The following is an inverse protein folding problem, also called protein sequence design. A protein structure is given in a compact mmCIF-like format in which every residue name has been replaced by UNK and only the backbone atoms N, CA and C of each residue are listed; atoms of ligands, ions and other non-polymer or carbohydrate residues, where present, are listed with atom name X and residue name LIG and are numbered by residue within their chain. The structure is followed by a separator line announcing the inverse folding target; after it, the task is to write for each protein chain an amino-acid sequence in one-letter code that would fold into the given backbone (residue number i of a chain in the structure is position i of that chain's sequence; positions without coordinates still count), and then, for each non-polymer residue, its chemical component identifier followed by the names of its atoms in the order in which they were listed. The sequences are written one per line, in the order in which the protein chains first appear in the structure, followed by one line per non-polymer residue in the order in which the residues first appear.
data_IF_089937607101
#
_entry.id   IF_089937607101
#
_cell.length_a   1.000
_cell.length_b   1.000
_cell.length_c   1.000
_cell.angle_alpha   90.00
_cell.angle_beta   90.00
_cell.angle_gamma   90.00
#
_symmetry.space_group_name_H-M   'P 1'
#
loop_
_entity.id
_entity.type
_entity.pdbx_description
1 polymer ?
#
# COMPACT_ATOMS: atom_id res chain seq x y z
N UNK A 1 -5.51 3.72 -14.36
CA UNK A 1 -6.58 4.61 -16.13
C UNK A 1 -6.73 5.97 -15.90
N UNK A 2 -6.74 6.26 -17.14
CA UNK A 2 -6.73 8.30 -17.47
C UNK A 2 -7.90 8.59 -16.84
N UNK A 3 -9.07 8.39 -16.55
CA UNK A 3 -9.70 8.98 -15.89
C UNK A 3 -10.73 7.69 -15.32
N UNK A 4 -12.36 8.19 -14.56
CA UNK A 4 -13.17 7.65 -14.08
C UNK A 4 -14.59 8.72 -14.27
N UNK A 5 -15.45 7.71 -15.02
CA UNK A 5 -16.30 9.16 -15.73
C UNK A 5 -16.12 10.25 -16.36
N UNK A 6 -15.03 10.57 -16.88
CA UNK A 6 -14.62 11.89 -17.21
C UNK A 6 -14.02 12.86 -16.05
N UNK A 7 -13.49 11.95 -15.38
CA UNK A 7 -12.57 12.67 -14.44
C UNK A 7 -11.60 12.56 -13.94
N UNK A 8 -10.53 13.97 -14.92
CA UNK A 8 -9.43 13.12 -14.98
C UNK A 8 -8.36 12.91 -13.70
N UNK A 9 -9.04 13.91 -12.18
CA UNK A 9 -8.32 13.83 -11.01
C UNK A 9 -9.15 12.80 -10.17
N UNK A 10 -9.97 11.86 -10.42
CA UNK A 10 -10.78 11.17 -9.54
C UNK A 10 -9.82 10.40 -8.49
N UNK A 11 -10.61 10.16 -7.05
CA UNK A 11 -9.62 9.24 -6.14
C UNK A 11 -8.92 8.39 -6.85
N UNK A 12 -9.30 7.49 -7.93
CA UNK A 12 -9.16 6.12 -8.30
C UNK A 12 -7.72 6.44 -9.61
N UNK A 13 -7.38 7.36 -9.89
CA UNK A 13 -6.51 7.81 -10.98
C UNK A 13 -5.06 8.21 -10.50
N UNK A 14 -4.84 8.31 -9.04
CA UNK A 14 -3.30 9.19 -9.04
C UNK A 14 -2.30 8.46 -9.73
N UNK A 15 -2.11 6.96 -9.13
CA UNK A 15 -0.94 6.21 -10.20
C UNK A 15 -1.22 6.30 -11.56
N UNK A 16 -2.08 6.44 -12.27
CA UNK A 16 -1.93 6.94 -13.76
C UNK A 16 -1.16 7.80 -14.03
N UNK A 17 -1.69 9.25 -12.85
CA UNK A 17 -0.49 10.16 -13.13
C UNK A 17 1.07 10.00 -12.45
N UNK A 18 0.96 9.37 -11.43
CA UNK A 18 2.48 8.94 -10.75
C UNK A 18 3.42 7.93 -12.00
N UNK A 19 2.79 7.12 -12.76
CA UNK A 19 3.48 6.79 -14.08
C UNK A 19 3.76 7.51 -15.21
N UNK A 20 3.69 8.80 -14.93
CA UNK A 20 4.34 10.10 -16.25
C UNK A 20 4.74 11.03 -15.52
N UNK A 21 4.73 10.96 -14.03
CA UNK A 21 5.68 11.88 -13.08
C UNK A 21 7.17 11.70 -13.67
N UNK A 22 7.96 12.51 -13.63
CA UNK A 22 9.32 12.70 -14.06
C UNK A 22 10.01 12.86 -12.54
N UNK A 23 11.13 11.84 -12.32
CA UNK A 23 11.78 11.46 -10.97
C UNK A 23 11.00 9.92 -10.10
N UNK A 24 10.01 9.81 -10.87
CA UNK A 24 9.20 8.69 -10.58
C UNK A 24 10.13 7.13 -11.28
N UNK A 25 10.07 5.97 -10.94
CA UNK A 25 10.98 5.02 -11.52
C UNK A 25 9.83 4.17 -11.31
N UNK A 26 8.87 3.67 -12.02
CA UNK A 26 7.67 2.85 -12.62
C UNK A 26 8.30 1.58 -11.67
N UNK A 27 9.50 1.01 -12.18
CA UNK A 27 9.61 -0.28 -11.80
C UNK A 27 9.91 -0.63 -10.38
N UNK A 28 9.72 0.87 -9.72
CA UNK A 28 10.15 0.74 -8.03
C UNK A 28 8.55 1.26 -7.21
N UNK A 29 7.35 1.07 -8.20
CA UNK A 29 6.27 1.18 -7.80
C UNK A 29 5.74 -0.16 -7.75
N UNK A 30 5.44 -0.52 -6.52
CA UNK A 30 5.15 -1.62 -6.30
C UNK A 30 3.50 -1.72 -5.63
N UNK A 31 2.78 -1.95 -6.72
CA UNK A 31 1.12 -2.13 -5.58
C UNK A 31 1.30 -3.51 -4.70
N UNK A 32 1.21 -3.61 -3.52
CA UNK A 32 0.92 -4.81 -3.37
C UNK A 32 -0.12 -4.61 -2.17
N UNK A 33 -1.04 -6.07 -2.42
CA UNK A 33 -1.99 -6.64 -1.92
C UNK A 33 -3.40 -6.06 -2.82
N UNK A 34 -3.25 -6.54 -3.94
CA UNK A 34 -4.15 -6.49 -4.72
C UNK A 34 -5.28 -7.70 -4.78
N UNK A 35 -6.37 -7.37 -4.38
CA UNK A 35 -7.25 -8.66 -4.05
C UNK A 35 -8.82 -8.23 -4.17
N UNK A 36 -10.02 -8.74 -4.23
CA UNK A 36 -11.21 -8.35 -4.42
C UNK A 36 -11.55 -8.27 -6.05
N UNK A 37 -13.07 -8.06 -6.40
CA UNK A 37 -13.38 -8.49 -8.03
C UNK A 37 -13.53 -6.40 -8.36
N UNK A 38 -13.31 -5.54 -7.41
CA UNK A 38 -13.19 -4.04 -7.48
C UNK A 38 -12.22 -3.72 -8.85
N UNK A 39 -11.51 -4.69 -8.90
CA UNK A 39 -10.08 -4.21 -9.99
C UNK A 39 -10.35 -4.76 -11.72
N UNK A 40 -10.55 -3.46 -12.27
CA UNK A 40 -10.80 -3.81 -13.74
C UNK A 40 -9.18 -4.46 -14.46
N UNK A 41 -9.69 -5.49 -15.19
CA UNK A 41 -8.44 -6.24 -15.78
C UNK A 41 -7.17 -4.99 -16.90
N UNK A 42 -8.09 -3.98 -17.01
CA UNK A 42 -7.41 -2.60 -17.80
C UNK A 42 -6.67 -1.91 -16.82
N UNK A 43 -6.86 -2.01 -15.60
CA UNK A 43 -6.43 -1.48 -14.69
C UNK A 43 -4.81 -1.94 -14.35
N UNK A 44 -4.66 -3.33 -14.08
CA UNK A 44 -3.79 -4.10 -14.63
C UNK A 44 -3.03 -4.53 -15.73
N UNK A 45 -3.29 -4.36 -16.44
CA UNK A 45 -2.46 -4.07 -17.97
C UNK A 45 -1.96 -2.57 -17.80
N UNK A 46 -2.73 -1.43 -17.88
CA UNK A 46 -2.15 0.12 -17.67
C UNK A 46 -0.82 -0.19 -16.14
N UNK A 47 -0.55 -0.70 -15.26
CA UNK A 47 0.54 -0.78 -13.88
C UNK A 47 1.35 -1.48 -14.82
N UNK A 48 1.62 -2.81 -15.75
CA UNK A 48 2.22 -3.48 -16.55
C UNK A 48 2.65 -2.88 -17.45
N UNK A 49 2.03 -2.20 -18.43
CA UNK A 49 2.66 -1.16 -19.76
C UNK A 49 3.20 -0.18 -18.82
N UNK A 50 3.15 0.46 -18.29
CA UNK A 50 4.30 1.09 -17.16
C UNK A 50 5.33 0.97 -16.28
N UNK A 51 5.55 -0.43 -16.45
CA UNK A 51 6.68 -1.08 -15.84
C UNK A 51 6.37 -1.46 -14.33
N UNK A 52 5.68 -0.93 -13.59
CA UNK A 52 4.90 -1.15 -12.25
C UNK A 52 4.80 -2.73 -11.79
N UNK A 53 5.15 -3.01 -10.59
CA UNK A 53 5.31 -4.37 -10.19
C UNK A 53 3.29 -4.61 -8.95
N UNK A 54 2.88 -6.13 -9.62
CA UNK A 54 2.00 -6.00 -8.80
C UNK A 54 1.91 -7.00 -7.84
N UNK A 55 1.80 -7.17 -6.69
CA UNK A 55 1.71 -8.16 -5.50
C UNK A 55 0.01 -8.44 -5.33
N UNK A 56 -0.06 -9.41 -5.20
CA UNK A 56 -1.52 -10.02 -4.92
C UNK A 56 -1.84 -10.68 -3.51
N UNK A 57 -2.88 -10.69 -3.09
CA UNK A 57 -2.98 -11.25 -1.61
C UNK A 57 -2.48 -12.51 -1.71
N UNK A 58 -2.76 -12.94 -3.05
CA UNK A 58 -1.90 -14.88 -3.48
C UNK A 58 -0.78 -14.67 -2.55
N UNK A 59 0.21 -13.99 -3.28
CA UNK A 59 1.58 -13.75 -3.35
C UNK A 59 2.05 -13.69 -2.11
N UNK A 60 1.45 -12.86 -1.40
CA UNK A 60 1.92 -12.37 0.21
C UNK A 60 1.38 -13.72 0.91
N UNK A 61 0.13 -14.39 0.54
CA UNK A 61 -0.11 -15.78 1.57
C UNK A 61 0.78 -16.81 1.37
N UNK A 62 1.27 -17.03 -0.07
CA UNK A 62 2.00 -17.85 -0.47
C UNK A 62 3.52 -17.93 0.19
N UNK A 63 3.89 -16.74 0.52
CA UNK A 63 4.99 -16.24 1.46
C UNK A 63 5.34 -17.29 2.04
N UNK A 64 6.11 -18.41 2.49
CA UNK A 64 6.53 -18.92 3.65
C UNK A 64 7.56 -18.38 5.02
N UNK A 65 7.65 -17.14 4.63
CA UNK A 65 8.38 -15.82 5.71
C UNK A 65 7.71 -14.62 5.06
N UNK A 66 6.61 -14.05 5.86
CA UNK A 66 6.41 -12.17 5.28
C UNK A 66 7.40 -11.55 5.86
N UNK A 67 8.27 -11.45 6.62
CA UNK A 67 9.18 -10.37 6.67
C UNK A 67 10.23 -10.68 5.59
N UNK A 68 10.47 -11.66 5.40
CA UNK A 68 11.78 -11.96 4.14
C UNK A 68 11.00 -11.75 2.80
N UNK A 69 10.16 -11.78 2.69
CA UNK A 69 9.16 -11.18 1.55
C UNK A 69 8.96 -9.38 1.79
N UNK A 70 8.37 -8.93 3.04
CA UNK A 70 8.72 -7.91 2.99
C UNK A 70 9.96 -6.93 2.94
N UNK A 71 11.13 -7.32 3.37
CA UNK A 71 12.64 -7.36 3.24
C UNK A 71 12.36 -7.11 1.25
N UNK A 72 12.49 -8.10 0.51
CA UNK A 72 12.41 -8.31 -0.54
C UNK A 72 12.08 -7.54 -1.55
N UNK A 73 10.31 -7.03 -1.18
CA UNK A 73 9.65 -5.76 -1.69
C UNK A 73 10.64 -5.14 -1.47
N UNK A 74 11.21 -4.47 -0.62
CA UNK A 74 11.40 -2.98 -0.43
C UNK A 74 12.72 -2.68 -0.89
N UNK A 75 13.58 -4.05 -0.67
CA UNK A 75 14.84 -4.04 -2.11
C UNK A 75 14.67 -3.67 -3.41
N UNK A 76 13.91 -4.69 -3.97
CA UNK A 76 13.46 -4.02 -5.41
C UNK A 76 12.65 -2.70 -5.49
N UNK A 77 11.93 -1.96 -4.72
CA UNK A 77 11.63 -0.78 -4.42
C UNK A 77 12.45 0.39 -4.37
N UNK A 78 13.94 0.07 -3.64
CA UNK A 78 14.94 0.96 -3.13
C UNK A 78 15.59 0.88 -4.58
N UNK A 79 15.60 0.18 -5.59
CA UNK A 79 16.72 -0.01 -6.15
C UNK A 79 16.82 1.05 -6.97
N UNK A 80 17.84 1.72 -7.32
CA UNK A 80 17.78 3.13 -8.41
C UNK A 80 17.32 4.16 -7.83
N UNK A 81 16.91 4.71 -6.26
CA UNK A 81 16.30 5.32 -6.27
C UNK A 81 16.95 6.27 -4.94
N UNK A 82 16.50 7.50 -5.06
CA UNK A 82 17.72 7.80 -3.46
C UNK A 82 16.47 7.79 -2.59
N UNK A 83 14.83 7.37 -2.86
CA UNK A 83 13.84 7.51 -1.54
C UNK A 83 13.58 6.33 -1.69
N UNK A 84 12.42 5.93 -0.34
CA UNK A 84 11.42 5.31 -0.33
C UNK A 84 10.25 5.58 0.13
N UNK A 85 8.88 6.02 -0.33
CA UNK A 85 7.88 6.65 -0.25
C UNK A 85 6.65 5.29 0.29
N UNK A 86 6.24 5.50 1.49
CA UNK A 86 4.97 4.61 1.80
C UNK A 86 3.60 4.82 1.99
N UNK A 87 2.49 4.57 0.32
CA UNK A 87 1.14 4.90 0.79
C UNK A 87 0.18 3.67 0.94
N UNK A 88 -0.24 3.85 2.02
CA UNK A 88 -1.56 2.93 2.38
C UNK A 88 -2.78 3.09 2.36
N UNK A 89 -3.28 2.62 1.40
CA UNK A 89 -5.10 2.34 1.55
C UNK A 89 -5.62 1.62 2.49
N UNK A 90 -6.17 1.84 2.77
CA UNK A 90 -6.84 1.31 4.40
C UNK A 90 -7.93 0.16 4.11
N UNK A 91 -8.55 0.16 2.16
CA UNK A 91 -8.90 -1.10 1.90
C UNK A 91 -8.26 -1.88 1.18
N UNK A 92 -6.99 -2.31 1.62
CA UNK A 92 -6.05 -3.67 1.47
C UNK A 92 -5.73 -4.06 2.44
N UNK A 93 -6.74 -3.60 3.92
CA UNK A 93 -7.44 -4.69 4.84
C UNK A 93 -8.82 -5.33 4.60
N UNK A 94 -8.94 -6.35 5.06
CA UNK A 94 -9.89 -7.46 4.88
C UNK A 94 -11.11 -6.46 5.40
N UNK A 95 -12.34 -7.17 5.23
CA UNK A 95 -13.13 -5.76 5.67
C UNK A 95 -13.65 -6.42 7.06
N UNK A 96 -13.42 -7.44 7.48
CA UNK A 96 -13.16 -7.85 9.20
C UNK A 96 -11.96 -7.54 10.18
N UNK A 97 -10.86 -6.31 9.22
CA UNK A 97 -10.24 -5.55 10.20
C UNK A 97 -10.11 -4.33 9.57
N UNK A 98 -11.10 -3.76 9.18
CA UNK A 98 -11.30 -2.80 8.27
C UNK A 98 -13.04 -2.05 8.30
N UNK A 99 -13.46 -1.97 9.32
CA UNK A 99 -14.94 -2.02 9.61
C UNK A 99 -15.98 -1.02 8.91
N UNK A 100 -15.16 0.16 8.52
CA UNK A 100 -15.70 1.62 8.30
C UNK A 100 -15.42 1.42 6.71
N UNK A 101 -14.58 0.77 6.19
CA UNK A 101 -14.32 0.70 4.92
C UNK A 101 -15.26 0.19 3.62
N UNK A 102 -15.13 -0.30 2.37
CA UNK A 102 -15.73 -0.99 1.90
C UNK A 102 -15.78 -2.65 2.50
N UNK A 103 -16.96 -3.48 1.95
CA UNK A 103 -17.07 -4.77 2.01
C UNK A 103 -16.39 -5.63 1.19
N UNK A 104 -15.24 -5.11 1.48
CA UNK A 104 -13.95 -6.19 0.34
C UNK A 104 -13.11 -7.66 1.28
N UNK A 105 -14.07 -8.44 1.10
CA UNK A 105 -13.39 -10.12 1.10
C UNK A 105 -12.00 -10.52 1.11
N UNK A 106 -11.28 -10.86 1.61
CA UNK A 106 -10.23 -11.86 1.75
C UNK A 106 -8.72 -10.68 1.38
N UNK A 107 -8.81 -9.70 2.28
CA UNK A 107 -7.86 -8.61 2.07
C UNK A 107 -6.52 -8.77 3.40
N UNK A 108 -5.55 -8.51 3.64
CA UNK A 108 -4.97 -8.41 4.53
C UNK A 108 -5.53 -8.44 5.92
N UNK A 109 -5.10 -9.24 7.02
CA UNK A 109 -4.86 -9.22 8.33
C UNK A 109 -4.23 -8.02 8.74
N UNK A 110 -4.89 -7.54 9.97
CA UNK A 110 -3.89 -6.44 10.42
C UNK A 110 -2.72 -7.06 10.92
N UNK A 111 -2.41 -8.17 11.00
CA UNK A 111 -0.70 -8.69 11.56
C UNK A 111 0.11 -8.69 10.24
N UNK A 112 -0.35 -9.09 9.02
CA UNK A 112 0.47 -8.76 8.12
C UNK A 112 0.89 -7.43 7.40
N UNK A 113 0.19 -6.62 7.39
CA UNK A 113 0.16 -5.42 7.16
C UNK A 113 1.09 -4.83 8.09
N UNK A 114 1.05 -4.59 9.51
CA UNK A 114 1.69 -4.29 10.44
C UNK A 114 3.48 -4.80 10.31
N UNK A 115 3.44 -5.96 10.22
CA UNK A 115 4.56 -6.81 10.00
C UNK A 115 5.20 -6.26 8.61
N UNK A 116 4.52 -6.13 7.47
CA UNK A 116 4.89 -5.22 6.45
C UNK A 116 5.35 -4.12 6.91
N UNK A 117 4.91 -2.92 7.23
CA UNK A 117 5.11 -1.73 7.71
C UNK A 117 6.20 -1.14 8.19
N UNK A 118 6.51 -2.37 9.35
CA UNK A 118 7.57 -2.40 10.69
C UNK A 118 8.59 -2.76 9.28
N UNK A 119 9.04 -4.01 8.73
CA UNK A 119 9.74 -4.18 8.17
C UNK A 119 10.17 -3.06 7.12
N UNK A 120 9.40 -2.91 6.38
CA UNK A 120 10.33 -0.82 5.63
C UNK A 120 10.13 0.07 6.26
N UNK A 121 9.57 0.16 7.51
CA UNK A 121 10.59 0.97 8.40
C UNK A 121 11.51 0.94 8.61
N UNK A 122 12.11 0.02 9.23
CA UNK A 122 12.97 -0.74 9.64
C UNK A 122 14.48 -0.43 8.48
N UNK A 123 13.64 0.05 7.14
CA UNK A 123 15.00 -0.06 5.89
C UNK A 123 15.22 1.26 5.66
N UNK A 124 14.05 2.06 6.05
CA UNK A 124 14.39 3.24 6.12
C UNK A 124 13.43 4.09 4.91
N UNK A 125 12.07 5.47 5.44
CA UNK A 125 11.24 5.06 4.48
C UNK A 125 11.06 7.36 4.64
N UNK A 126 11.00 7.71 3.80
CA UNK A 126 10.80 9.16 3.48
C UNK A 126 10.28 9.82 4.30
N UNK A 127 8.93 8.87 3.71
CA UNK A 127 7.83 9.61 4.61
C UNK A 127 6.54 8.36 4.35
N UNK A 128 5.53 8.41 4.95
CA UNK A 128 4.33 7.63 4.80
C UNK A 128 3.18 8.50 5.22
N UNK A 129 2.07 8.10 4.09
CA UNK A 129 0.71 8.37 4.34
C UNK A 129 -0.67 7.17 4.49
N UNK A 130 -1.96 7.40 4.90
CA UNK A 130 -2.30 6.63 5.20
C UNK A 130 -3.81 7.02 4.81
N UNK A 131 -4.31 6.38 3.33
CA UNK A 131 -5.30 6.84 2.87
C UNK A 131 -6.86 5.98 3.57
N UNK A 132 -8.01 6.51 2.56
CA UNK A 132 -8.84 5.95 2.81
C UNK A 132 -9.80 4.93 4.34
N UNK A 133 -9.37 6.41 5.44
CA UNK A 133 -10.32 6.00 6.07
C UNK A 133 -11.47 6.65 6.74
N UNK A 134 -12.76 5.67 6.87
CA UNK A 134 -14.09 6.57 7.21
C UNK A 134 -14.49 6.78 8.04
N UNK A 135 -13.63 7.47 9.36
CA UNK A 135 -14.47 7.67 11.11
C UNK A 135 -15.79 7.40 10.84
N UNK A 136 -16.86 8.35 10.44
CA UNK A 136 -18.21 8.09 10.11
C UNK A 136 -18.98 7.09 9.52
N UNK A 137 -18.26 5.51 9.28
CA UNK A 137 -18.55 4.17 9.17
C UNK A 137 -18.05 3.48 9.75
N UNK A 138 -16.76 3.89 11.06
CA UNK A 138 -16.84 3.04 12.04
C UNK A 138 -16.91 2.79 12.92
N UNK A 139 -17.80 1.64 13.45
CA UNK A 139 -19.10 2.12 14.60
C UNK A 139 -18.42 2.25 16.04
N UNK A 140 -17.30 1.96 16.39
CA UNK A 140 -16.31 2.68 17.21
C UNK A 140 -15.19 2.53 16.70
N UNK A 141 -14.32 3.67 17.72
CA UNK A 141 -13.01 4.36 16.55
C UNK A 141 -11.66 3.43 16.70
N UNK A 142 -12.34 2.24 16.61
CA UNK A 142 -10.87 1.26 16.47
C UNK A 142 -10.15 1.22 15.52
N UNK A 143 -10.56 1.65 14.41
CA UNK A 143 -9.95 1.50 13.18
C UNK A 143 -9.22 3.45 13.08
N UNK A 144 -9.53 4.25 13.17
CA UNK A 144 -8.73 5.24 13.42
C UNK A 144 -7.89 5.12 14.42
N UNK A 145 -7.67 4.00 15.35
CA UNK A 145 -6.93 3.90 16.32
C UNK A 145 -6.03 3.41 16.29
N UNK A 146 -6.26 2.10 14.70
CA UNK A 146 -5.48 1.24 14.04
C UNK A 146 -4.11 2.36 12.97
N UNK A 147 -5.00 3.04 13.09
CA UNK A 147 -4.27 4.45 11.68
C UNK A 147 -3.13 5.17 12.69
N UNK A 148 -3.40 5.63 14.10
CA UNK A 148 -2.31 5.77 14.86
C UNK A 148 -1.27 4.93 14.97
N UNK A 149 -1.91 3.71 15.02
CA UNK A 149 -1.09 2.42 15.59
C UNK A 149 -0.11 1.89 14.74
N UNK A 150 -0.39 2.50 13.07
CA UNK A 150 0.33 2.15 11.74
C UNK A 150 1.77 3.45 12.16
N UNK A 151 1.04 4.28 12.28
CA UNK A 151 1.80 5.48 11.73
C UNK A 151 3.24 5.18 13.01
N UNK A 152 2.66 4.83 14.33
CA UNK A 152 3.84 5.05 15.37
C UNK A 152 4.54 3.93 14.96
N UNK A 153 4.22 2.55 14.37
CA UNK A 153 4.92 1.42 14.08
C UNK A 153 5.65 1.79 12.92
N UNK A 154 5.97 2.91 12.18
CA UNK A 154 6.74 3.16 11.39
C UNK A 154 7.58 4.18 11.67
N UNK A 155 7.26 5.43 12.07
CA UNK A 155 7.94 6.29 12.83
C UNK A 155 8.81 6.72 13.70
N UNK A 156 8.52 5.67 15.04
CA UNK A 156 9.44 4.92 16.18
C UNK A 156 10.86 4.03 15.96
N UNK A 157 10.49 3.59 14.66
CA UNK A 157 11.86 2.80 13.70
C UNK A 157 12.74 3.50 13.29
N UNK A 158 11.93 4.07 12.23
CA UNK A 158 12.67 4.90 11.08
C UNK A 158 13.42 6.27 11.58
N UNK A 159 13.30 6.57 13.27
CA UNK A 159 13.85 7.67 13.53
C UNK A 159 14.84 7.41 14.36
N UNK A 160 14.48 5.42 15.34
CA UNK A 160 15.53 4.77 15.70
C UNK A 160 17.28 4.38 14.69
N UNK A 161 16.64 4.28 13.39
CA UNK A 161 17.52 3.52 12.99
C UNK A 161 18.55 5.23 12.04
N UNK A 162 17.79 6.17 11.87
CA UNK A 162 18.26 7.03 11.44
C UNK A 162 19.12 8.49 12.52
N UNK A 163 19.99 7.81 13.63
CA UNK A 163 20.74 7.86 14.59
C UNK A 163 22.15 7.20 14.51
#
# INVERSE_FOLDING_TARGET
MPDYEGEIYARNTPFMHLYHTDGIRNESIIHTGIHGPRNKPETGKYANEAGAVTITINDIRAATNLKQFARDIYKQASKDVDVVYLTICSDVLDFAFNPGGPVDGNGMTSYELLTMIYEFGTLGLCGMDYVEVYPMNDPKPKFSSFCIYCRTVCTCWTRCLFK
#
